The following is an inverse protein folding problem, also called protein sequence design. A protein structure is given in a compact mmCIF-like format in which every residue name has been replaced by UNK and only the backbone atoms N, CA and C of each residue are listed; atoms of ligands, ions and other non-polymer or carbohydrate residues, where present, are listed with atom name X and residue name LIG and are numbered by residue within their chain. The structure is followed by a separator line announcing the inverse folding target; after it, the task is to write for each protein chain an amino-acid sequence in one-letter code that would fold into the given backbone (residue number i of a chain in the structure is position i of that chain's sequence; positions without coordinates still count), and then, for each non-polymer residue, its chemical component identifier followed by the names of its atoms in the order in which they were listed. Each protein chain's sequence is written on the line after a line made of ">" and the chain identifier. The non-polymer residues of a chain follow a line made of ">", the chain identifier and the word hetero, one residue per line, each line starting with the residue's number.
data_IF_519455588082
#
_entry.id   IF_519455588082
#
_cell.length_a   1.000
_cell.length_b   1.000
_cell.length_c   1.000
_cell.angle_alpha   90.00
_cell.angle_beta   90.00
_cell.angle_gamma   90.00
#
_symmetry.space_group_name_H-M   'P 1'
#
loop_
_entity.id
_entity.type
_entity.pdbx_description
1 polymer ?
2 water ?
#
# COMPACT_ATOMS: atom_id res chain seq x y z
N UNK A 24 -17.01 9.68 -48.42
CA UNK A 24 -15.70 10.07 -49.00
C UNK A 24 -14.52 10.41 -48.00
N UNK A 25 -14.82 10.85 -46.75
CA UNK A 25 -13.74 11.30 -45.83
C UNK A 25 -12.88 10.16 -45.26
N UNK A 26 -11.57 10.37 -45.26
CA UNK A 26 -10.59 9.36 -44.94
C UNK A 26 -10.55 9.12 -43.43
N UNK A 27 -10.52 7.84 -43.03
CA UNK A 27 -10.41 7.51 -41.63
C UNK A 27 -9.04 6.94 -41.30
N UNK A 28 -8.38 7.49 -40.28
CA UNK A 28 -7.08 7.05 -39.83
C UNK A 28 -7.05 7.06 -38.33
N UNK A 29 -7.11 5.86 -37.77
CA UNK A 29 -7.18 5.67 -36.32
C UNK A 29 -6.10 6.36 -35.55
N UNK A 30 -4.87 6.36 -36.10
CA UNK A 30 -3.68 6.84 -35.34
C UNK A 30 -3.76 8.36 -35.14
N UNK A 31 -4.46 9.05 -36.03
CA UNK A 31 -4.74 10.47 -35.85
C UNK A 31 -5.67 10.78 -34.60
N UNK A 32 -6.18 9.76 -33.91
CA UNK A 32 -7.16 9.95 -32.81
C UNK A 32 -6.57 9.42 -31.52
N UNK A 33 -5.37 8.86 -31.61
CA UNK A 33 -4.76 8.20 -30.45
C UNK A 33 -3.95 9.15 -29.60
N UNK A 34 -4.30 9.30 -28.34
CA UNK A 34 -3.61 10.23 -27.50
C UNK A 34 -2.20 9.64 -27.25
N UNK A 35 -1.17 10.47 -27.30
CA UNK A 35 0.24 10.00 -27.03
C UNK A 35 0.51 10.13 -25.55
N UNK A 36 0.96 9.03 -24.96
CA UNK A 36 1.06 8.93 -23.50
C UNK A 36 2.33 9.55 -22.89
N UNK A 37 3.26 10.02 -23.74
CA UNK A 37 4.59 10.45 -23.26
C UNK A 37 4.58 11.55 -22.18
N UNK A 38 3.86 12.64 -22.38
CA UNK A 38 3.83 13.67 -21.35
C UNK A 38 3.20 13.18 -20.07
N UNK A 39 2.14 12.41 -20.17
CA UNK A 39 1.48 11.83 -18.99
C UNK A 39 2.46 10.90 -18.23
N UNK A 40 3.26 10.13 -18.96
CA UNK A 40 4.26 9.28 -18.31
C UNK A 40 5.34 10.07 -17.59
N UNK A 41 5.73 11.20 -18.17
CA UNK A 41 6.70 12.09 -17.57
C UNK A 41 6.12 12.67 -16.30
N UNK A 42 4.81 12.94 -16.32
CA UNK A 42 4.17 13.59 -15.21
C UNK A 42 4.07 12.59 -14.04
N UNK A 43 3.75 11.35 -14.33
CA UNK A 43 3.66 10.33 -13.30
C UNK A 43 5.03 10.17 -12.63
N UNK A 44 6.11 10.04 -13.42
CA UNK A 44 7.46 9.93 -12.88
C UNK A 44 7.82 11.17 -12.02
N UNK A 45 7.47 12.40 -12.49
CA UNK A 45 7.66 13.56 -11.64
C UNK A 45 6.88 13.39 -10.37
N UNK A 46 5.70 12.73 -10.38
CA UNK A 46 4.91 12.67 -9.15
C UNK A 46 5.59 11.70 -8.16
N UNK A 47 6.24 10.67 -8.69
CA UNK A 47 6.97 9.71 -7.92
C UNK A 47 8.19 10.35 -7.28
N UNK A 48 8.89 11.19 -8.04
CA UNK A 48 10.01 11.89 -7.50
C UNK A 48 9.55 12.89 -6.39
N UNK A 49 8.43 13.60 -6.58
CA UNK A 49 7.91 14.44 -5.53
C UNK A 49 7.64 13.55 -4.29
N UNK A 50 6.97 12.40 -4.49
CA UNK A 50 6.64 11.47 -3.39
C UNK A 50 7.91 11.10 -2.49
N UNK A 51 9.02 10.86 -3.15
CA UNK A 51 10.26 10.32 -2.65
C UNK A 51 10.97 11.37 -1.83
N UNK A 52 10.76 12.65 -2.17
CA UNK A 52 11.41 13.72 -1.48
C UNK A 52 10.58 14.19 -0.29
N UNK A 53 9.38 13.64 -0.07
CA UNK A 53 8.59 14.17 1.07
C UNK A 53 9.18 13.62 2.42
N UNK A 54 8.88 14.30 3.56
CA UNK A 54 9.44 13.90 4.87
C UNK A 54 9.05 12.46 5.25
N UNK A 55 10.01 11.69 5.72
CA UNK A 55 9.69 10.37 6.27
C UNK A 55 9.22 10.58 7.71
N UNK A 56 8.12 9.93 8.12
CA UNK A 56 7.66 10.07 9.47
C UNK A 56 7.61 8.72 10.14
N UNK A 57 7.45 8.69 11.46
CA UNK A 57 7.24 7.45 12.19
C UNK A 57 5.88 6.89 11.75
N UNK A 58 5.62 5.60 12.03
CA UNK A 58 4.37 4.99 11.71
C UNK A 58 3.70 4.75 13.06
N UNK A 59 2.53 5.41 13.32
CA UNK A 59 1.87 6.51 12.57
C UNK A 59 2.61 7.82 12.75
N UNK A 60 2.39 8.81 11.86
CA UNK A 60 3.05 10.10 12.05
C UNK A 60 2.58 10.85 13.31
N UNK A 61 3.35 11.85 13.74
CA UNK A 61 3.09 12.54 15.03
C UNK A 61 1.77 13.30 15.12
N UNK A 62 1.12 13.62 13.99
CA UNK A 62 -0.15 14.33 13.96
C UNK A 62 -1.17 13.75 12.96
N UNK A 63 -2.45 13.91 13.27
CA UNK A 63 -3.51 13.59 12.33
C UNK A 63 -3.62 14.72 11.33
N UNK A 64 -4.17 14.44 10.19
CA UNK A 64 -4.29 15.53 9.21
C UNK A 64 -5.42 15.15 8.27
N UNK A 65 -5.91 16.12 7.51
CA UNK A 65 -6.95 15.90 6.53
C UNK A 65 -6.38 15.60 5.15
N UNK A 66 -7.10 14.81 4.36
CA UNK A 66 -6.69 14.56 2.97
C UNK A 66 -6.83 13.09 2.57
N UNK A 67 -7.03 12.88 1.27
CA UNK A 67 -6.92 11.56 0.64
C UNK A 67 -5.58 11.51 -0.10
N UNK A 68 -5.04 10.31 -0.36
CA UNK A 68 -3.85 10.24 -1.18
C UNK A 68 -3.14 8.87 -1.15
N UNK A 69 -1.81 8.88 -1.19
CA UNK A 69 -1.03 7.66 -1.42
C UNK A 69 0.02 7.56 -0.29
N UNK A 70 0.29 6.37 0.17
CA UNK A 70 1.28 6.20 1.23
C UNK A 70 2.19 5.01 0.95
N UNK A 71 3.39 5.08 1.49
CA UNK A 71 4.28 3.91 1.53
C UNK A 71 4.79 3.64 2.97
N UNK A 72 4.99 2.37 3.26
CA UNK A 72 5.50 1.89 4.52
C UNK A 72 6.91 1.34 4.29
N UNK A 73 7.86 1.69 5.16
CA UNK A 73 9.22 1.18 5.09
C UNK A 73 9.57 0.43 6.40
N UNK A 74 10.39 -0.61 6.27
CA UNK A 74 10.87 -1.41 7.35
C UNK A 74 12.40 -1.25 7.41
N UNK A 75 12.97 -1.15 8.61
CA UNK A 75 14.44 -1.01 8.79
C UNK A 75 14.91 -1.85 9.94
N UNK A 76 14.07 -2.77 10.41
CA UNK A 76 14.45 -3.65 11.54
C UNK A 76 15.02 -4.99 11.13
N UNK A 77 14.99 -5.95 12.07
CA UNK A 77 15.77 -7.21 11.99
C UNK A 77 14.96 -8.48 12.22
N UNK A 78 13.63 -8.41 12.14
CA UNK A 78 12.85 -9.64 12.13
C UNK A 78 13.45 -10.46 10.97
N UNK A 79 13.77 -11.73 11.21
CA UNK A 79 14.70 -12.44 10.30
C UNK A 79 14.29 -12.50 8.82
N UNK A 80 12.99 -12.74 8.54
CA UNK A 80 12.51 -12.80 7.15
C UNK A 80 12.80 -11.50 6.42
N UNK A 81 12.76 -10.40 7.17
CA UNK A 81 12.71 -9.05 6.57
C UNK A 81 14.02 -8.32 6.79
N UNK A 82 15.03 -9.00 7.34
CA UNK A 82 16.13 -8.21 7.85
C UNK A 82 17.06 -7.65 6.77
N UNK A 83 16.96 -8.14 5.56
CA UNK A 83 17.50 -7.50 4.36
C UNK A 83 17.10 -6.02 4.16
N UNK A 84 15.90 -5.65 4.63
CA UNK A 84 15.46 -4.28 4.52
C UNK A 84 16.37 -3.38 5.36
N UNK A 85 16.98 -3.92 6.42
CA UNK A 85 17.78 -3.03 7.31
C UNK A 85 19.02 -2.62 6.57
N UNK A 86 19.46 -3.43 5.59
CA UNK A 86 20.53 -3.08 4.67
C UNK A 86 20.01 -2.21 3.48
N UNK A 87 18.92 -2.62 2.81
CA UNK A 87 18.42 -1.88 1.64
C UNK A 87 18.11 -0.46 2.10
N UNK A 88 17.53 -0.31 3.30
CA UNK A 88 17.08 0.97 3.75
C UNK A 88 18.03 1.58 4.85
N UNK A 89 19.31 1.13 4.89
CA UNK A 89 20.26 1.61 5.89
C UNK A 89 20.56 3.13 5.76
N UNK A 90 20.67 3.61 4.53
CA UNK A 90 21.20 4.92 4.20
C UNK A 90 20.13 5.85 3.66
N UNK A 91 18.90 5.36 3.38
CA UNK A 91 17.89 6.18 2.72
C UNK A 91 16.67 5.33 2.80
N UNK A 92 15.49 5.91 2.85
CA UNK A 92 14.28 5.10 2.75
C UNK A 92 14.00 4.85 1.27
N UNK A 93 14.47 3.67 0.80
CA UNK A 93 14.50 3.40 -0.63
C UNK A 93 13.37 2.51 -1.00
N UNK A 94 13.23 1.41 -0.28
CA UNK A 94 12.30 0.36 -0.68
C UNK A 94 11.12 0.14 0.30
N UNK A 95 9.89 0.44 -0.16
CA UNK A 95 8.71 0.19 0.67
C UNK A 95 8.42 -1.30 0.80
N UNK A 96 7.79 -1.67 1.89
CA UNK A 96 7.33 -3.05 2.12
C UNK A 96 5.89 -3.04 1.67
N UNK A 97 5.28 -1.86 1.64
CA UNK A 97 3.84 -1.75 1.33
C UNK A 97 3.51 -0.41 0.77
N UNK A 98 2.70 -0.34 -0.29
CA UNK A 98 2.14 0.93 -0.82
C UNK A 98 0.61 0.84 -0.90
N UNK A 99 -0.12 1.85 -0.43
CA UNK A 99 -1.56 1.85 -0.61
C UNK A 99 -2.13 3.24 -0.92
N UNK A 100 -3.44 3.32 -1.10
CA UNK A 100 -4.09 4.61 -1.21
C UNK A 100 -5.22 4.65 -0.18
N UNK A 101 -5.67 5.85 0.13
CA UNK A 101 -6.84 6.04 0.97
C UNK A 101 -7.63 7.15 0.29
N UNK A 102 -8.87 6.85 -0.11
CA UNK A 102 -9.78 7.86 -0.73
C UNK A 102 -11.11 7.85 0.07
N UNK A 103 -11.89 8.95 0.03
CA UNK A 103 -13.21 8.85 0.74
C UNK A 103 -14.13 7.85 0.03
N UNK A 104 -15.03 7.25 0.81
CA UNK A 104 -15.97 6.26 0.30
C UNK A 104 -16.84 6.84 -0.83
N UNK A 105 -16.91 8.18 -0.88
CA UNK A 105 -17.68 8.92 -1.91
C UNK A 105 -17.18 8.81 -3.35
N UNK A 106 -15.90 8.44 -3.51
CA UNK A 106 -15.24 8.32 -4.82
C UNK A 106 -15.23 6.84 -5.36
N UNK A 107 -15.26 5.88 -4.42
CA UNK A 107 -15.66 4.48 -4.68
C UNK A 107 -17.12 4.53 -5.11
N UNK A 108 -17.48 3.75 -6.13
CA UNK A 108 -18.82 3.84 -6.71
C UNK A 108 -19.89 3.23 -5.80
N UNK A 109 -20.96 4.01 -5.52
CA UNK A 109 -22.14 3.48 -4.82
C UNK A 109 -23.32 4.46 -4.66
N UNK A 110 -23.70 5.21 -5.70
CA UNK A 110 -23.09 5.14 -7.03
C UNK A 110 -22.70 6.53 -7.56
N UNK A 111 -21.41 6.74 -7.81
CA UNK A 111 -20.86 8.00 -8.34
C UNK A 111 -19.35 7.95 -8.66
N UNK A 112 -18.92 8.79 -9.61
CA UNK A 112 -17.49 8.93 -9.99
C UNK A 112 -16.69 9.83 -9.02
N UNK A 113 -17.36 10.86 -8.48
CA UNK A 113 -16.84 11.77 -7.42
C UNK A 113 -17.91 12.80 -6.96
N UNK A 114 -18.35 12.68 -5.69
CA UNK A 114 -19.54 13.43 -5.17
C UNK A 114 -19.33 14.10 -3.75
N UNK A 115 -19.10 15.43 -3.74
CA UNK A 115 -18.97 16.25 -2.49
C UNK A 115 -17.93 17.42 -2.54
N UNK A 116 -18.01 18.32 -1.55
CA UNK A 116 -17.02 19.42 -1.35
C UNK A 116 -15.55 18.91 -1.17
N UNK A 117 -15.21 18.42 0.03
CA UNK A 117 -13.85 17.95 0.32
C UNK A 117 -13.89 16.57 0.96
N UNK A 118 -12.77 15.84 0.94
CA UNK A 118 -12.75 14.47 1.47
C UNK A 118 -11.78 14.36 2.67
N UNK A 119 -12.41 14.16 3.85
CA UNK A 119 -11.94 14.35 5.24
C UNK A 119 -10.57 13.95 5.76
N UNK A 120 -10.45 12.77 6.37
CA UNK A 120 -9.16 12.28 6.86
C UNK A 120 -8.85 10.78 6.60
N UNK A 121 -9.10 10.34 5.39
CA UNK A 121 -8.91 8.93 5.01
C UNK A 121 -7.46 8.48 5.06
N UNK A 122 -6.53 9.33 4.63
CA UNK A 122 -5.13 8.94 4.57
C UNK A 122 -4.53 8.76 5.98
N UNK A 123 -4.68 9.79 6.80
CA UNK A 123 -4.26 9.73 8.18
C UNK A 123 -4.84 8.50 8.90
N UNK A 124 -6.13 8.27 8.69
CA UNK A 124 -6.81 7.20 9.39
C UNK A 124 -6.37 5.84 8.89
N UNK A 125 -6.25 5.70 7.57
CA UNK A 125 -5.74 4.45 7.03
C UNK A 125 -4.30 4.14 7.55
N UNK A 126 -3.42 5.15 7.57
CA UNK A 126 -2.05 4.95 8.13
C UNK A 126 -2.04 4.52 9.62
N UNK A 127 -2.85 5.22 10.43
CA UNK A 127 -2.95 4.95 11.86
C UNK A 127 -3.41 3.53 12.04
N UNK A 128 -4.35 3.12 11.20
CA UNK A 128 -4.86 1.75 11.23
C UNK A 128 -3.80 0.70 10.93
N UNK A 129 -2.94 0.92 9.94
CA UNK A 129 -1.83 0.00 9.72
C UNK A 129 -0.92 -0.12 10.97
N UNK A 130 -0.64 1.02 11.58
CA UNK A 130 0.13 1.13 12.82
C UNK A 130 -0.43 0.25 13.95
N UNK A 131 -1.76 0.25 14.14
CA UNK A 131 -2.39 -0.66 15.16
C UNK A 131 -2.37 -2.15 14.77
N UNK A 132 -2.56 -2.46 13.49
CA UNK A 132 -2.43 -3.84 13.03
C UNK A 132 -1.01 -4.37 13.30
N UNK A 133 -0.04 -3.49 13.17
CA UNK A 133 1.31 -3.89 13.37
C UNK A 133 1.55 -4.02 14.88
N UNK A 134 1.06 -3.06 15.67
CA UNK A 134 1.25 -3.14 17.10
C UNK A 134 0.58 -4.42 17.67
N UNK A 135 -0.38 -5.01 16.94
CA UNK A 135 -1.08 -6.21 17.43
C UNK A 135 -0.31 -7.51 17.24
N UNK A 136 0.73 -7.47 16.42
CA UNK A 136 1.50 -8.65 16.13
C UNK A 136 2.58 -8.76 17.19
N UNK A 137 3.12 -9.96 17.37
CA UNK A 137 4.15 -10.20 18.34
C UNK A 137 5.49 -10.06 17.74
N UNK A 138 5.62 -10.41 16.48
CA UNK A 138 6.95 -10.45 15.97
C UNK A 138 7.38 -9.17 15.18
N UNK A 139 6.55 -8.13 15.18
CA UNK A 139 6.90 -6.87 14.53
C UNK A 139 6.89 -5.69 15.52
N UNK A 140 7.91 -4.82 15.46
CA UNK A 140 7.92 -3.65 16.30
C UNK A 140 7.67 -2.42 15.43
N UNK A 141 6.62 -1.69 15.83
CA UNK A 141 6.21 -0.42 15.26
C UNK A 141 7.38 0.52 15.10
N UNK A 142 8.32 0.51 16.06
CA UNK A 142 9.52 1.37 15.97
C UNK A 142 10.47 1.11 14.77
N UNK A 143 10.34 -0.06 14.14
CA UNK A 143 11.12 -0.38 12.92
C UNK A 143 10.46 0.05 11.60
N UNK A 144 9.35 0.75 11.74
CA UNK A 144 8.56 1.17 10.54
C UNK A 144 8.56 2.69 10.44
N UNK A 145 8.56 3.18 9.20
CA UNK A 145 8.35 4.58 8.90
C UNK A 145 7.38 4.64 7.70
N UNK A 146 7.02 5.85 7.31
CA UNK A 146 6.00 5.95 6.26
C UNK A 146 6.28 7.26 5.56
N UNK A 147 5.96 7.29 4.26
CA UNK A 147 5.88 8.56 3.53
C UNK A 147 4.43 8.64 3.03
N UNK A 148 3.93 9.87 2.79
CA UNK A 148 2.58 9.99 2.23
C UNK A 148 2.42 11.26 1.41
N UNK A 149 1.52 11.22 0.41
CA UNK A 149 1.24 12.43 -0.35
C UNK A 149 -0.27 12.61 -0.42
N UNK A 150 -0.69 13.82 -0.13
CA UNK A 150 -2.08 14.25 -0.23
C UNK A 150 -2.34 14.84 -1.61
N UNK A 151 -3.34 14.31 -2.32
CA UNK A 151 -3.78 14.83 -3.62
C UNK A 151 -5.17 15.45 -3.42
N UNK A 152 -5.36 16.70 -3.79
CA UNK A 152 -6.49 17.46 -3.34
C UNK A 152 -7.71 17.76 -4.20
N UNK A 153 -7.55 18.25 -5.39
CA UNK A 153 -8.87 18.77 -5.89
C UNK A 153 -8.97 18.02 -7.19
N UNK A 154 -8.59 18.63 -8.29
CA UNK A 154 -8.42 17.85 -9.52
C UNK A 154 -7.29 16.80 -9.44
N UNK A 155 -6.19 17.11 -8.73
CA UNK A 155 -5.13 16.13 -8.52
C UNK A 155 -5.55 14.81 -7.85
N UNK A 156 -6.70 14.77 -7.18
CA UNK A 156 -7.17 13.51 -6.61
C UNK A 156 -7.41 12.48 -7.70
N UNK A 157 -7.55 12.94 -8.96
CA UNK A 157 -7.56 11.98 -10.09
C UNK A 157 -6.23 11.22 -10.27
N UNK A 158 -5.16 11.72 -9.72
CA UNK A 158 -3.85 11.06 -9.88
C UNK A 158 -3.59 9.93 -8.85
N UNK A 159 -4.47 9.78 -7.86
CA UNK A 159 -4.16 8.97 -6.67
C UNK A 159 -3.94 7.53 -7.12
N UNK A 160 -4.91 7.00 -7.90
CA UNK A 160 -4.82 5.59 -8.26
C UNK A 160 -3.66 5.31 -9.23
N UNK A 161 -3.31 6.34 -10.01
CA UNK A 161 -2.20 6.24 -10.95
C UNK A 161 -0.88 6.28 -10.26
N UNK A 162 -0.74 7.13 -9.27
CA UNK A 162 0.52 7.15 -8.49
C UNK A 162 0.65 5.91 -7.61
N UNK A 163 -0.42 5.47 -6.95
CA UNK A 163 -0.33 4.21 -6.21
C UNK A 163 0.13 3.07 -7.14
N UNK A 164 -0.39 3.01 -8.36
CA UNK A 164 -0.07 1.92 -9.27
C UNK A 164 1.31 2.09 -9.83
N UNK A 165 1.76 3.31 -10.07
CA UNK A 165 3.15 3.45 -10.48
C UNK A 165 4.24 2.98 -9.40
N UNK A 166 4.03 3.36 -8.14
CA UNK A 166 4.89 2.91 -7.02
C UNK A 166 4.85 1.39 -6.92
N UNK A 167 3.66 0.79 -6.96
CA UNK A 167 3.61 -0.67 -6.92
C UNK A 167 4.39 -1.28 -8.09
N UNK A 168 4.33 -0.70 -9.27
CA UNK A 168 5.07 -1.21 -10.40
C UNK A 168 6.59 -0.97 -10.30
N UNK A 169 6.99 0.20 -9.85
CA UNK A 169 8.43 0.48 -9.69
C UNK A 169 9.07 -0.39 -8.59
N UNK A 170 8.41 -0.54 -7.45
CA UNK A 170 9.04 -1.10 -6.27
C UNK A 170 8.63 -2.57 -6.04
N UNK A 171 7.51 -2.98 -6.60
CA UNK A 171 6.96 -4.31 -6.39
C UNK A 171 6.93 -4.61 -4.87
N UNK A 172 6.30 -3.75 -4.03
CA UNK A 172 6.49 -3.92 -2.54
C UNK A 172 6.08 -5.30 -2.05
N UNK A 173 6.87 -5.90 -1.17
CA UNK A 173 6.60 -7.26 -0.74
C UNK A 173 5.16 -7.46 -0.33
N UNK A 174 4.58 -6.58 0.47
CA UNK A 174 3.23 -6.92 0.94
C UNK A 174 2.16 -6.54 -0.08
N UNK A 175 2.57 -6.06 -1.24
CA UNK A 175 1.63 -5.93 -2.37
C UNK A 175 1.73 -7.12 -3.35
N UNK A 176 2.89 -7.73 -3.49
CA UNK A 176 3.11 -8.57 -4.66
C UNK A 176 3.43 -10.01 -4.28
N UNK A 177 3.80 -10.25 -3.04
CA UNK A 177 4.33 -11.59 -2.72
C UNK A 177 3.56 -12.21 -1.56
N UNK A 178 3.53 -11.46 -0.45
CA UNK A 178 2.82 -11.88 0.76
C UNK A 178 1.56 -11.04 0.87
N UNK A 179 0.45 -11.51 0.32
CA UNK A 179 -0.84 -10.76 0.35
C UNK A 179 -1.50 -10.74 1.75
N UNK A 180 -2.36 -9.75 2.01
CA UNK A 180 -3.25 -9.79 3.17
C UNK A 180 -3.22 -8.61 4.12
N UNK A 181 -2.11 -7.89 4.20
CA UNK A 181 -1.98 -6.81 5.19
C UNK A 181 -3.15 -5.81 5.21
N UNK A 182 -3.64 -5.45 4.04
CA UNK A 182 -4.64 -4.41 3.93
C UNK A 182 -6.09 -4.82 4.08
N UNK A 183 -6.34 -6.11 4.38
CA UNK A 183 -7.70 -6.67 4.48
C UNK A 183 -8.33 -6.35 5.84
N UNK A 184 -9.67 -6.43 5.91
CA UNK A 184 -10.43 -6.24 7.17
C UNK A 184 -11.26 -7.53 7.46
N UNK A 185 -11.99 -7.56 8.57
CA UNK A 185 -12.83 -8.74 8.89
C UNK A 185 -13.69 -9.14 7.65
N UNK A 186 -13.80 -10.45 7.32
CA UNK A 186 -14.47 -10.87 6.05
C UNK A 186 -16.01 -10.61 5.95
N UNK A 187 -16.73 -10.89 7.04
CA UNK A 187 -18.17 -10.62 7.11
C UNK A 187 -19.07 -11.82 7.31
N UNK A 188 -19.20 -12.25 8.58
CA UNK A 188 -20.24 -13.21 9.08
C UNK A 188 -20.65 -14.35 8.16
N UNK A 189 -20.19 -15.57 8.46
CA UNK A 189 -20.39 -16.71 7.55
C UNK A 189 -19.59 -16.71 6.24
N UNK A 190 -18.67 -15.75 6.07
CA UNK A 190 -17.62 -15.84 5.05
C UNK A 190 -16.29 -16.08 5.75
N UNK A 191 -16.34 -16.81 6.86
CA UNK A 191 -15.14 -17.33 7.51
C UNK A 191 -14.95 -18.77 7.00
N UNK A 192 -14.94 -18.91 5.66
CA UNK A 192 -14.82 -20.23 5.00
C UNK A 192 -13.48 -20.35 4.25
N UNK A 193 -13.07 -19.23 3.66
CA UNK A 193 -11.76 -19.07 3.05
C UNK A 193 -10.67 -19.08 4.14
N UNK A 194 -9.43 -19.35 3.71
CA UNK A 194 -8.29 -19.40 4.63
C UNK A 194 -7.78 -18.00 4.99
N UNK A 195 -7.04 -17.93 6.10
CA UNK A 195 -6.36 -16.67 6.42
C UNK A 195 -5.24 -16.41 5.39
N UNK A 196 -4.91 -15.12 5.25
CA UNK A 196 -3.99 -14.66 4.24
C UNK A 196 -2.56 -15.02 4.62
N UNK A 197 -1.68 -15.07 3.64
CA UNK A 197 -0.27 -15.27 3.93
C UNK A 197 0.29 -14.30 5.00
N UNK A 198 -0.24 -13.07 5.08
CA UNK A 198 0.26 -12.06 6.02
C UNK A 198 -0.07 -12.50 7.44
N UNK A 199 -1.30 -12.91 7.65
CA UNK A 199 -1.75 -13.44 8.95
C UNK A 199 -1.12 -14.76 9.39
N UNK A 200 -0.64 -15.57 8.45
CA UNK A 200 0.03 -16.77 8.94
C UNK A 200 1.40 -16.44 9.54
N UNK A 201 2.16 -15.56 8.88
CA UNK A 201 3.48 -15.23 9.40
C UNK A 201 3.48 -14.08 10.41
N UNK A 202 2.37 -13.35 10.49
CA UNK A 202 2.18 -12.33 11.53
C UNK A 202 0.91 -12.50 12.35
N UNK A 203 0.87 -13.52 13.22
CA UNK A 203 -0.31 -13.53 14.08
C UNK A 203 -0.15 -12.44 15.17
N UNK A 204 -1.23 -11.84 15.65
CA UNK A 204 -2.57 -12.14 15.22
C UNK A 204 -3.55 -11.00 15.45
N UNK A 205 -4.20 -10.60 14.39
CA UNK A 205 -5.47 -9.87 14.46
C UNK A 205 -6.56 -10.87 14.85
N UNK A 206 -7.39 -10.51 15.84
CA UNK A 206 -8.44 -11.44 16.35
C UNK A 206 -9.19 -12.14 15.20
N UNK A 207 -9.62 -11.33 14.22
CA UNK A 207 -10.53 -11.81 13.20
C UNK A 207 -9.92 -12.89 12.33
N UNK A 208 -8.60 -12.83 12.10
CA UNK A 208 -7.92 -13.87 11.33
C UNK A 208 -7.93 -15.29 11.95
N UNK A 209 -7.99 -15.40 13.29
CA UNK A 209 -8.06 -16.70 14.00
C UNK A 209 -9.24 -17.58 13.56
N UNK A 210 -10.27 -16.95 12.97
CA UNK A 210 -11.55 -17.54 12.56
C UNK A 210 -11.61 -18.28 11.23
N UNK A 211 -10.65 -18.03 10.33
CA UNK A 211 -10.82 -18.45 8.94
C UNK A 211 -11.02 -19.98 8.74
N UNK A 212 -10.10 -20.79 9.28
CA UNK A 212 -10.22 -22.27 9.22
C UNK A 212 -10.48 -22.93 7.84
N UNK A 213 -10.17 -22.19 6.77
CA UNK A 213 -9.73 -22.80 5.52
C UNK A 213 -8.30 -23.28 5.78
N UNK A 214 -7.72 -24.03 4.83
CA UNK A 214 -6.31 -24.43 5.00
C UNK A 214 -5.44 -23.29 4.46
N UNK A 215 -4.77 -22.59 5.36
CA UNK A 215 -3.91 -21.46 4.93
C UNK A 215 -2.56 -21.95 4.41
N UNK A 216 -1.82 -21.09 3.73
CA UNK A 216 -0.50 -21.49 3.26
C UNK A 216 0.35 -21.95 4.44
N UNK A 217 1.42 -22.68 4.15
CA UNK A 217 2.34 -23.01 5.23
C UNK A 217 3.47 -21.97 5.36
N UNK A 218 3.71 -21.54 6.62
CA UNK A 218 4.80 -20.64 6.88
C UNK A 218 6.01 -20.88 5.96
N UNK A 219 6.44 -22.14 5.83
CA UNK A 219 7.64 -22.43 5.03
C UNK A 219 7.56 -21.83 3.62
N UNK A 220 6.40 -21.91 2.98
CA UNK A 220 6.38 -21.66 1.52
C UNK A 220 6.27 -20.17 1.33
N UNK A 221 5.58 -19.52 2.27
CA UNK A 221 5.62 -18.06 2.42
C UNK A 221 7.06 -17.55 2.57
N UNK A 222 7.78 -18.18 3.51
CA UNK A 222 9.18 -17.83 3.73
C UNK A 222 9.99 -18.03 2.47
N UNK A 223 9.82 -19.17 1.77
CA UNK A 223 10.57 -19.37 0.51
C UNK A 223 10.22 -18.31 -0.52
N UNK A 224 8.94 -17.90 -0.61
CA UNK A 224 8.52 -16.77 -1.50
C UNK A 224 9.17 -15.45 -1.13
N UNK A 225 9.27 -15.17 0.17
CA UNK A 225 9.99 -13.99 0.65
C UNK A 225 11.47 -14.04 0.20
N UNK A 226 12.14 -15.17 0.45
CA UNK A 226 13.57 -15.36 0.13
C UNK A 226 13.84 -15.20 -1.34
N UNK A 227 12.92 -15.71 -2.15
CA UNK A 227 12.91 -15.47 -3.57
C UNK A 227 12.79 -13.98 -3.94
N UNK A 228 11.84 -13.29 -3.30
CA UNK A 228 11.67 -11.84 -3.53
C UNK A 228 13.05 -11.17 -3.44
N UNK A 229 13.77 -11.45 -2.37
CA UNK A 229 15.08 -10.91 -2.16
C UNK A 229 16.29 -11.44 -2.97
N UNK A 230 16.25 -12.63 -3.56
CA UNK A 230 17.38 -12.94 -4.44
C UNK A 230 17.28 -12.43 -5.92
N UNK A 231 16.14 -11.85 -6.32
CA UNK A 231 15.95 -11.22 -7.64
C UNK A 231 15.12 -9.94 -7.56
#
# INVERSE_FOLDING_TARGET
>A
MASSHHHHHHSSGLVPRGSSMGHNKKFDRSEHVYRNDSFLELIKDAVRFFSGTPVHSLPPPERFQGAGVYALYYTGHYSLYDEYSRINRLAYNLPIYVGKAVPAGWRQSRISDHETRAGSELSNRIREHGRNIAKTSNLDLCDFSCRFVIFEATGSDMISTVQAALIKIYKPLWNTVVDGFGNHTPGAGRFAQAKSDWDVIHPGREWAEKCTGVHSEPYFIEERIKQYFSKSNFT
#
